data_IF_910626690712
#
_entry.id   IF_910626690712
#
_cell.length_a   1.000
_cell.length_b   1.000
_cell.length_c   1.000
_cell.angle_alpha   90.00
_cell.angle_beta   90.00
_cell.angle_gamma   90.00
#
_symmetry.space_group_name_H-M   'P 1'
#
loop_
_entity.id
_entity.type
_entity.pdbx_description
1 polymer ?
#
# COMPACT_ATOMS: atom_id res chain seq x y z
N UNK A 1 58.68 -0.46 -38.35
CA UNK A 1 57.42 -0.61 -38.85
C UNK A 1 56.48 0.10 -38.38
N UNK A 2 56.20 1.62 -38.47
CA UNK A 2 54.57 2.00 -38.16
C UNK A 2 54.43 2.52 -39.99
N UNK A 3 53.55 1.71 -40.34
CA UNK A 3 53.01 2.05 -41.80
C UNK A 3 52.44 3.21 -41.93
N UNK A 4 52.99 4.00 -43.42
CA UNK A 4 52.58 5.64 -43.34
C UNK A 4 50.89 5.70 -42.50
N UNK A 5 50.85 6.18 -41.85
CA UNK A 5 49.20 6.65 -40.77
C UNK A 5 48.68 7.66 -42.29
N UNK A 6 48.01 7.07 -42.56
CA UNK A 6 47.18 7.49 -44.10
C UNK A 6 46.54 9.04 -43.58
N UNK A 7 47.00 9.70 -43.55
CA UNK A 7 46.26 11.33 -43.48
C UNK A 7 45.02 11.07 -44.02
N UNK A 8 44.93 11.07 -44.81
CA UNK A 8 42.91 10.72 -45.80
C UNK A 8 42.06 9.91 -45.38
N UNK A 9 42.39 9.10 -44.15
CA UNK A 9 41.57 8.19 -43.23
C UNK A 9 41.42 9.06 -42.08
N UNK A 10 42.40 9.53 -41.68
CA UNK A 10 42.43 10.34 -40.25
C UNK A 10 41.31 11.97 -40.37
N UNK A 11 41.51 12.42 -41.46
CA UNK A 11 40.37 13.37 -42.45
C UNK A 11 39.26 12.66 -42.32
N UNK A 12 39.05 11.69 -42.72
CA UNK A 12 37.63 11.32 -42.85
C UNK A 12 36.63 10.91 -41.89
N UNK A 13 37.46 10.40 -41.02
CA UNK A 13 36.99 10.02 -39.66
C UNK A 13 36.88 11.29 -38.85
N UNK A 14 37.78 12.35 -38.93
CA UNK A 14 37.42 13.79 -38.40
C UNK A 14 36.87 14.45 -39.16
N UNK A 15 35.76 13.94 -39.98
CA UNK A 15 35.00 14.88 -40.80
C UNK A 15 33.46 14.02 -40.64
N UNK A 16 33.57 12.54 -40.03
CA UNK A 16 32.28 12.15 -40.22
C UNK A 16 31.21 12.53 -39.07
N UNK A 17 30.36 12.34 -39.65
CA UNK A 17 29.07 13.30 -38.60
C UNK A 17 28.49 11.92 -38.01
N UNK A 18 28.44 10.40 -38.82
CA UNK A 18 27.69 9.84 -38.24
C UNK A 18 28.50 8.57 -37.38
N UNK A 19 28.17 7.85 -36.37
CA UNK A 19 28.17 7.12 -35.65
C UNK A 19 27.62 5.88 -35.84
N UNK A 20 28.41 4.96 -35.32
CA UNK A 20 27.22 3.54 -34.98
C UNK A 20 26.75 3.57 -33.40
N UNK A 21 25.16 3.84 -33.83
CA UNK A 21 24.82 4.33 -32.58
C UNK A 21 22.99 3.54 -32.98
N UNK A 22 22.90 3.09 -31.93
CA UNK A 22 21.45 1.99 -31.67
C UNK A 22 20.46 3.37 -31.32
N UNK A 23 19.10 2.87 -31.71
CA UNK A 23 17.89 3.65 -31.84
C UNK A 23 17.46 3.80 -30.56
N UNK A 24 16.81 4.82 -30.21
CA UNK A 24 16.90 5.44 -28.35
C UNK A 24 16.13 4.31 -27.81
N UNK A 25 14.58 3.44 -28.76
CA UNK A 25 13.73 2.89 -28.32
C UNK A 25 13.94 1.45 -28.46
N UNK A 26 15.89 1.34 -29.18
CA UNK A 26 15.93 -0.22 -29.40
C UNK A 26 15.74 -0.88 -28.11
N UNK A 27 15.91 -2.03 -27.35
CA UNK A 27 16.19 -3.22 -26.01
C UNK A 27 17.42 -3.02 -26.13
N UNK A 28 18.80 -2.71 -26.89
CA UNK A 28 20.23 -2.60 -26.67
C UNK A 28 20.62 -1.30 -26.42
N UNK A 29 19.80 -0.32 -26.20
CA UNK A 29 20.04 0.80 -26.22
C UNK A 29 20.12 1.42 -25.06
N UNK A 30 19.61 0.64 -24.08
CA UNK A 30 19.85 0.79 -22.63
C UNK A 30 18.80 2.51 -22.30
N UNK A 31 18.19 3.54 -22.66
CA UNK A 31 18.14 4.22 -22.73
C UNK A 31 16.88 4.28 -21.35
N UNK A 32 16.69 4.85 -20.60
CA UNK A 32 16.00 4.57 -19.53
C UNK A 32 15.11 6.18 -19.02
N UNK A 33 15.15 7.50 -19.83
CA UNK A 33 14.59 8.57 -18.96
C UNK A 33 13.91 8.76 -20.22
N UNK A 34 12.28 8.58 -19.00
CA UNK A 34 11.06 8.38 -20.01
C UNK A 34 9.83 9.48 -19.61
N UNK A 35 10.33 10.28 -18.88
CA UNK A 35 9.90 11.97 -18.30
C UNK A 35 9.33 12.51 -19.11
N UNK A 36 9.64 12.50 -20.33
CA UNK A 36 8.53 13.59 -21.21
C UNK A 36 7.45 12.55 -21.47
N UNK A 37 7.15 11.44 -21.70
CA UNK A 37 6.26 10.42 -21.87
C UNK A 37 5.38 11.05 -20.69
N UNK A 38 5.68 10.31 -19.66
CA UNK A 38 5.08 11.01 -18.07
C UNK A 38 4.36 12.22 -18.27
N UNK A 39 5.19 13.60 -18.60
CA UNK A 39 4.58 14.76 -18.81
C UNK A 39 3.70 14.65 -20.07
N UNK A 40 3.31 14.28 -20.86
CA UNK A 40 2.50 13.99 -22.01
C UNK A 40 1.60 13.16 -21.29
N UNK A 41 1.38 12.05 -20.74
CA UNK A 41 0.46 11.31 -20.00
C UNK A 41 -0.34 12.31 -19.13
N UNK A 42 -0.17 13.28 -18.73
CA UNK A 42 -0.44 14.15 -17.52
C UNK A 42 -1.10 14.83 -18.27
N UNK A 43 -0.53 16.04 -19.11
CA UNK A 43 -1.01 17.03 -20.32
C UNK A 43 -2.22 15.97 -20.78
N UNK A 44 -1.93 14.90 -21.63
CA UNK A 44 -3.43 14.53 -22.51
C UNK A 44 -4.59 13.96 -21.79
N UNK A 45 -4.36 13.17 -19.97
CA UNK A 45 -5.54 13.12 -19.04
C UNK A 45 -5.89 14.30 -18.90
N UNK A 46 -5.05 15.58 -18.29
CA UNK A 46 -6.20 16.89 -18.38
C UNK A 46 -6.97 17.15 -19.50
N UNK A 47 -6.17 17.32 -21.06
CA UNK A 47 -7.12 17.89 -22.31
C UNK A 47 -8.30 17.21 -22.01
N UNK A 48 -8.57 15.48 -22.09
CA UNK A 48 -9.01 14.62 -22.19
C UNK A 48 -10.54 14.80 -20.97
N UNK A 49 -10.23 15.37 -20.00
CA UNK A 49 -10.97 15.20 -18.69
C UNK A 49 -11.07 16.90 -18.52
N UNK A 50 -10.65 17.87 -19.02
CA UNK A 50 -10.63 19.29 -18.71
C UNK A 50 -12.28 19.49 -19.19
N UNK A 51 -12.91 19.57 -19.97
CA UNK A 51 -14.20 19.74 -20.53
C UNK A 51 -14.99 19.04 -19.56
N UNK A 52 -15.20 17.94 -19.75
CA UNK A 52 -15.85 17.17 -18.59
C UNK A 52 -15.93 17.64 -17.08
N UNK A 53 -14.66 18.03 -16.56
CA UNK A 53 -14.59 18.63 -15.50
C UNK A 53 -15.26 19.97 -14.76
N UNK A 54 -14.94 20.91 -16.29
CA UNK A 54 -15.80 22.42 -16.09
C UNK A 54 -17.29 21.97 -16.57
N UNK A 55 -17.68 21.12 -17.48
CA UNK A 55 -19.38 20.50 -17.57
C UNK A 55 -19.50 20.46 -15.90
N UNK A 56 -18.89 19.47 -15.41
CA UNK A 56 -19.44 19.22 -14.31
C UNK A 56 -19.69 20.47 -13.33
N UNK A 57 -18.73 21.30 -12.80
CA UNK A 57 -17.98 22.22 -11.87
C UNK A 57 -19.42 22.99 -12.40
N UNK A 58 -19.43 23.68 -13.35
CA UNK A 58 -20.26 24.58 -13.98
C UNK A 58 -22.11 24.15 -14.01
N UNK A 59 -22.27 22.94 -14.11
CA UNK A 59 -23.93 22.23 -14.16
C UNK A 59 -24.54 21.67 -12.40
N UNK A 60 -23.50 21.71 -11.56
CA UNK A 60 -23.62 20.91 -10.06
C UNK A 60 -23.12 21.50 -9.44
N UNK A 61 -22.27 22.70 -9.67
CA UNK A 61 -21.38 23.41 -8.34
C UNK A 61 -20.58 22.44 -7.53
N UNK A 62 -20.43 23.00 -6.74
CA UNK A 62 -19.26 22.58 -5.39
C UNK A 62 -20.77 21.75 -4.63
N UNK A 63 -20.95 20.40 -5.14
CA UNK A 63 -21.98 19.47 -5.06
C UNK A 63 -21.78 19.10 -3.20
N UNK A 64 -20.64 18.93 -2.68
CA UNK A 64 -20.36 18.76 -1.48
C UNK A 64 -19.89 20.22 -0.38
N UNK A 65 -21.16 19.92 -0.08
CA UNK A 65 -21.33 20.81 0.99
C UNK A 65 -20.30 20.32 2.78
N UNK A 66 -19.28 20.54 3.31
CA UNK A 66 -18.40 19.58 4.19
C UNK A 66 -19.13 20.38 5.36
N UNK A 67 -19.53 20.95 5.29
CA UNK A 67 -20.40 21.76 6.78
C UNK A 67 -21.32 20.88 6.87
N UNK A 68 -21.99 20.70 6.08
CA UNK A 68 -23.35 20.12 6.00
C UNK A 68 -23.47 18.30 6.23
N UNK A 69 -22.17 17.94 5.73
CA UNK A 69 -21.57 16.45 5.84
C UNK A 69 -21.42 16.33 7.67
N UNK A 70 -20.32 17.31 7.88
CA UNK A 70 -20.24 17.26 9.19
C UNK A 70 -21.70 17.50 10.34
N UNK A 71 -22.05 18.38 9.97
CA UNK A 71 -23.56 18.62 10.50
C UNK A 71 -24.30 17.48 10.64
N UNK A 72 -24.49 16.65 9.37
CA UNK A 72 -25.50 15.60 9.72
C UNK A 72 -24.95 14.00 10.09
N UNK A 73 -23.52 14.28 10.37
CA UNK A 73 -22.28 13.26 10.98
C UNK A 73 -22.48 13.32 12.57
N UNK A 74 -22.83 14.50 12.96
CA UNK A 74 -23.00 15.39 14.61
C UNK A 74 -23.97 14.85 15.37
N UNK A 75 -24.98 15.56 14.12
CA UNK A 75 -26.63 14.94 14.45
C UNK A 75 -26.83 13.60 14.76
N UNK A 76 -26.64 13.25 13.53
CA UNK A 76 -26.95 11.69 14.18
C UNK A 76 -25.29 10.62 13.83
N UNK A 77 -24.35 10.35 14.97
CA UNK A 77 -23.43 9.36 14.75
C UNK A 77 -23.86 8.42 14.49
N UNK A 78 -24.53 7.59 14.54
CA UNK A 78 -25.35 5.77 14.23
C UNK A 78 -25.43 5.96 12.74
N UNK A 79 -26.18 6.63 12.43
CA UNK A 79 -26.33 6.90 10.64
C UNK A 79 -24.85 6.78 10.03
N UNK A 80 -23.97 6.94 10.54
CA UNK A 80 -22.68 6.81 9.33
C UNK A 80 -21.63 5.19 10.98
N UNK A 81 -22.23 4.26 10.91
CA UNK A 81 -21.58 3.98 11.61
C UNK A 81 -20.00 3.60 11.01
N UNK A 82 -19.85 3.46 9.92
CA UNK A 82 -18.01 3.61 9.26
C UNK A 82 -17.29 4.85 10.45
N UNK A 83 -17.87 5.67 10.01
CA UNK A 83 -16.89 6.96 10.55
C UNK A 83 -16.91 7.00 11.87
N UNK A 84 -17.65 6.47 12.48
CA UNK A 84 -18.24 6.36 14.61
C UNK A 84 -16.89 5.04 15.15
N UNK A 85 -16.75 3.91 13.94
CA UNK A 85 -15.91 3.39 14.36
C UNK A 85 -14.35 3.44 13.89
N UNK A 86 -14.38 4.95 12.94
CA UNK A 86 -12.90 5.09 12.64
C UNK A 86 -12.87 6.10 14.13
N UNK A 87 -13.69 6.59 14.24
CA UNK A 87 -13.34 7.92 15.09
C UNK A 87 -13.49 7.64 16.79
N UNK A 88 -14.83 6.93 16.71
CA UNK A 88 -15.07 7.08 18.73
C UNK A 88 -14.15 5.28 18.77
N UNK A 89 -13.64 4.17 18.31
CA UNK A 89 -14.03 3.00 18.78
C UNK A 89 -11.84 2.90 18.56
N UNK A 90 -11.48 3.15 17.44
CA UNK A 90 -9.99 3.48 17.09
C UNK A 90 -9.03 4.14 18.20
N UNK A 91 -9.78 5.60 18.57
CA UNK A 91 -8.95 5.65 19.71
C UNK A 91 -8.79 5.09 21.23
N UNK A 92 -9.92 4.63 21.84
CA UNK A 92 -10.10 3.74 22.50
C UNK A 92 -8.99 2.44 22.81
N UNK A 93 -9.23 1.66 21.45
CA UNK A 93 -7.84 0.68 20.99
C UNK A 93 -6.21 0.59 20.62
N UNK A 94 -6.53 2.23 20.31
CA UNK A 94 -5.07 2.84 19.93
C UNK A 94 -4.57 2.84 21.18
N UNK A 95 -5.18 3.56 22.57
CA UNK A 95 -4.52 4.22 23.69
C UNK A 95 -4.38 2.77 24.61
N UNK A 96 -5.19 1.58 24.56
CA UNK A 96 -5.05 0.76 25.56
C UNK A 96 -3.78 -0.13 25.20
N UNK A 97 -3.00 -0.34 24.55
CA UNK A 97 -1.77 -0.70 23.65
C UNK A 97 -0.43 -0.45 24.65
N UNK A 98 -0.58 1.02 24.36
CA UNK A 98 1.05 2.10 25.29
C UNK A 98 0.40 2.08 26.94
N UNK A 99 -1.25 1.74 27.13
CA UNK A 99 -1.22 1.69 28.61
C UNK A 99 -0.93 0.36 29.25
N UNK A 100 -1.17 -0.84 28.31
CA UNK A 100 -0.52 -2.10 29.03
C UNK A 100 0.94 -2.01 29.02
N UNK A 101 1.50 -1.63 27.51
CA UNK A 101 2.83 -1.91 27.91
C UNK A 101 3.93 -0.72 28.61
N UNK A 102 3.51 0.18 29.13
CA UNK A 102 3.74 1.10 30.17
C UNK A 102 3.24 0.32 31.31
N UNK A 103 2.06 -0.25 31.74
CA UNK A 103 1.98 -0.93 32.93
C UNK A 103 3.32 -1.97 32.82
N UNK A 104 3.54 -2.96 32.04
CA UNK A 104 4.44 -4.55 31.77
C UNK A 104 5.27 -3.17 31.80
N UNK A 105 6.32 -2.35 31.70
CA UNK A 105 7.53 -1.79 31.58
C UNK A 105 8.06 -1.06 33.05
N UNK A 106 6.91 -0.79 34.00
CA UNK A 106 6.99 -0.75 35.21
C UNK A 106 7.05 -1.71 36.27
N UNK A 107 6.89 -2.80 35.32
CA UNK A 107 7.23 -4.12 36.74
C UNK A 107 5.94 -5.15 36.81
N UNK A 108 4.91 -4.29 37.05
CA UNK A 108 3.65 -4.36 37.01
C UNK A 108 2.58 -6.06 36.82
N UNK A 109 3.27 -6.40 35.63
CA UNK A 109 2.34 -7.59 34.91
C UNK A 109 3.67 -8.65 34.76
N UNK A 110 3.38 -9.92 34.84
CA UNK A 110 4.29 -10.94 34.44
C UNK A 110 4.45 -10.89 32.86
N UNK A 111 5.26 -11.83 32.49
CA UNK A 111 5.65 -11.58 30.85
C UNK A 111 4.29 -12.25 30.38
N UNK A 112 3.90 -13.41 31.11
CA UNK A 112 2.58 -14.26 29.98
C UNK A 112 1.62 -13.66 30.17
N UNK A 113 0.99 -12.75 30.61
CA UNK A 113 -0.31 -11.98 31.31
C UNK A 113 -0.27 -10.84 30.03
N UNK A 114 1.31 -10.01 30.31
CA UNK A 114 1.08 -9.19 28.79
C UNK A 114 1.26 -9.86 27.37
N UNK A 115 1.87 -10.51 27.30
CA UNK A 115 1.28 -11.63 26.19
C UNK A 115 -0.07 -11.91 25.95
N UNK A 116 -0.43 -12.20 26.46
CA UNK A 116 -1.96 -12.55 26.35
C UNK A 116 -2.75 -11.67 26.33
N UNK A 117 -2.67 -10.32 27.12
CA UNK A 117 -3.53 -9.13 26.67
C UNK A 117 -3.08 -8.55 25.19
N UNK A 118 -1.62 -8.46 24.63
CA UNK A 118 -1.69 -8.23 23.39
C UNK A 118 -2.55 -8.89 22.38
N UNK A 119 -1.99 -10.92 22.58
CA UNK A 119 -2.80 -11.55 22.01
C UNK A 119 -5.02 -11.21 21.46
N UNK A 120 -5.17 -11.08 23.23
CA UNK A 120 -6.25 -10.56 22.93
C UNK A 120 -6.39 -9.43 22.31
N UNK A 121 -5.62 -8.48 22.61
CA UNK A 121 -6.14 -7.18 21.64
C UNK A 121 -5.61 -7.30 20.43
N UNK A 122 -5.20 -7.57 19.70
CA UNK A 122 -4.57 -7.73 18.35
C UNK A 122 -5.73 -9.05 17.64
N UNK A 123 -6.37 -9.61 18.28
CA UNK A 123 -7.30 -10.92 17.89
C UNK A 123 -9.01 -10.01 17.57
N UNK A 124 -9.32 -9.33 18.83
CA UNK A 124 -10.21 -8.18 18.83
C UNK A 124 -10.22 -6.56 17.62
N UNK A 125 -9.18 -6.51 17.70
CA UNK A 125 -8.54 -5.26 16.99
C UNK A 125 -8.96 -5.97 15.34
N UNK A 126 -9.00 -7.03 14.54
CA UNK A 126 -9.50 -7.48 13.38
C UNK A 126 -10.90 -8.16 13.42
N UNK A 127 -11.37 -8.72 14.72
CA UNK A 127 -12.93 -9.75 14.84
C UNK A 127 -13.86 -8.55 14.90
N UNK A 128 -13.68 -7.24 15.72
CA UNK A 128 -14.55 -6.57 16.05
C UNK A 128 -14.63 -5.85 14.79
N UNK A 129 -14.38 -5.21 13.96
CA UNK A 129 -14.87 -4.55 12.93
C UNK A 129 -15.54 -4.79 11.89
N UNK A 130 -14.80 -6.54 11.82
CA UNK A 130 -15.66 -7.18 10.94
C UNK A 130 -16.92 -7.86 11.08
N UNK A 131 -16.85 -7.99 12.42
CA UNK A 131 -18.23 -8.32 12.94
C UNK A 131 -19.09 -7.20 12.84
N UNK A 132 -18.42 -6.28 12.88
CA UNK A 132 -19.31 -4.77 12.78
C UNK A 132 -20.18 -4.82 11.15
N UNK A 133 -18.93 -4.69 10.61
CA UNK A 133 -19.60 -4.50 9.06
C UNK A 133 -20.38 -5.65 8.52
N UNK A 134 -20.35 -6.95 8.97
CA UNK A 134 -21.08 -8.29 8.59
C UNK A 134 -22.55 -7.90 9.55
N UNK A 135 -22.25 -7.58 10.87
CA UNK A 135 -23.90 -7.53 11.37
C UNK A 135 -24.69 -5.94 11.40
N UNK A 136 -24.02 -5.15 10.81
CA UNK A 136 -24.59 -4.42 10.73
C UNK A 136 -24.95 -3.57 9.10
N UNK A 137 -26.56 -3.45 8.71
CA UNK A 137 -26.72 -3.78 7.59
C UNK A 137 -26.65 -2.25 6.75
N UNK A 138 -26.63 -0.73 7.63
CA UNK A 138 -26.53 0.38 6.99
C UNK A 138 -24.70 0.59 6.96
N UNK A 139 -24.50 -0.42 7.17
CA UNK A 139 -22.72 -0.28 6.58
C UNK A 139 -22.61 -0.32 5.24
N UNK A 140 -21.96 0.74 4.55
CA UNK A 140 -22.04 0.41 3.04
C UNK A 140 -20.92 -0.13 2.63
N UNK A 141 -20.49 -1.10 1.47
CA UNK A 141 -19.37 -1.95 1.28
C UNK A 141 -18.22 -0.36 1.07
N UNK A 142 -18.33 0.40 0.26
CA UNK A 142 -17.13 1.04 0.11
C UNK A 142 -16.68 1.39 2.08
N UNK A 143 -17.66 2.05 2.93
CA UNK A 143 -17.14 2.38 3.79
C UNK A 143 -16.54 0.78 4.69
N UNK A 144 -17.05 0.08 4.54
CA UNK A 144 -16.57 -1.26 4.94
C UNK A 144 -15.00 -1.40 5.04
N UNK A 145 -14.75 -1.40 3.35
CA UNK A 145 -13.48 -1.50 2.95
C UNK A 145 -12.47 -0.23 3.85
N UNK A 146 -13.22 1.01 3.98
CA UNK A 146 -12.60 1.71 4.79
C UNK A 146 -11.95 1.72 5.97
N UNK A 147 -13.25 1.33 6.76
CA UNK A 147 -13.40 0.99 8.11
C UNK A 147 -12.28 -0.49 8.23
N UNK A 148 -12.49 -1.54 7.34
CA UNK A 148 -11.47 -2.57 7.65
C UNK A 148 -9.69 -2.41 7.25
N UNK A 149 -9.47 -1.39 6.16
CA UNK A 149 -8.06 -0.93 6.04
C UNK A 149 -8.01 -0.34 7.10
N UNK A 150 -8.33 0.86 7.56
CA UNK A 150 -8.27 1.63 8.76
C UNK A 150 -7.58 0.60 10.15
N UNK A 151 -8.19 -0.35 10.32
CA UNK A 151 -8.11 -1.26 11.35
C UNK A 151 -6.68 -2.26 11.17
N UNK A 152 -6.80 -2.57 9.62
CA UNK A 152 -5.79 -3.46 9.71
C UNK A 152 -3.94 -2.70 9.68
N UNK A 153 -4.52 -1.37 9.14
CA UNK A 153 -3.21 -0.24 8.96
C UNK A 153 -2.40 -0.48 10.56
N UNK A 154 -3.58 -0.03 11.99
CA UNK A 154 -3.47 -0.12 12.97
C UNK A 154 -2.99 -1.18 13.71
N UNK A 155 -3.71 -2.54 13.00
CA UNK A 155 -3.14 -3.79 13.45
C UNK A 155 -1.49 -4.03 13.08
N UNK A 156 -1.11 -3.88 12.08
CA UNK A 156 0.18 -3.85 11.50
C UNK A 156 1.39 -2.88 12.39
N UNK A 157 0.57 -1.92 12.18
CA UNK A 157 1.34 -0.55 13.26
C UNK A 157 2.04 -1.22 14.91
N UNK A 158 0.54 -1.46 15.43
CA UNK A 158 0.74 -2.05 17.07
C UNK A 158 1.36 -3.41 16.94
N UNK A 159 1.47 -3.91 16.24
CA UNK A 159 2.01 -5.37 15.95
C UNK A 159 3.48 -4.94 16.43
N UNK A 160 4.37 -4.00 15.24
CA UNK A 160 5.27 -3.76 15.20
C UNK A 160 6.13 -2.91 16.49
N UNK A 161 5.10 -1.93 16.89
CA UNK A 161 4.99 -1.24 18.27
C UNK A 161 5.72 -2.18 18.93
N UNK A 162 4.36 -3.30 19.44
CA UNK A 162 5.23 -3.90 20.57
C UNK A 162 6.44 -4.80 19.90
N UNK A 163 6.91 -5.64 18.85
CA UNK A 163 8.06 -5.75 18.52
C UNK A 163 9.34 -5.22 18.66
N UNK A 164 9.12 -4.03 18.53
CA UNK A 164 9.97 -3.03 18.39
C UNK A 164 10.66 -2.77 20.22
N UNK A 165 8.98 -2.40 20.97
CA UNK A 165 9.48 -2.38 22.46
C UNK A 165 9.58 -3.81 23.27
N UNK A 166 9.51 -4.72 22.86
CA UNK A 166 10.29 -5.92 23.46
C UNK A 166 11.48 -5.94 23.25
N UNK A 167 11.81 -6.10 21.94
CA UNK A 167 13.30 -6.10 22.19
C UNK A 167 14.52 -5.37 22.34
N UNK A 168 13.84 -3.73 22.58
CA UNK A 168 14.07 -2.27 23.68
C UNK A 168 14.73 -3.03 24.55
N UNK A 169 13.43 -3.73 25.29
CA UNK A 169 13.51 -4.19 26.51
C UNK A 169 14.63 -5.37 27.41
N UNK A 170 14.37 -6.47 25.74
CA UNK A 170 15.30 -7.11 25.93
C UNK A 170 16.50 -6.92 26.29
N UNK A 171 17.03 -5.64 24.95
CA UNK A 171 18.55 -5.21 25.14
C UNK A 171 18.83 -4.33 26.30
N UNK A 172 17.74 -3.77 26.79
CA UNK A 172 17.92 -3.21 28.29
C UNK A 172 18.66 -3.53 29.26
N UNK A 173 17.93 -4.68 29.06
CA UNK A 173 18.21 -6.11 30.33
C UNK A 173 19.55 -6.48 30.29
N UNK A 174 20.11 -7.15 28.86
CA UNK A 174 21.06 -7.14 28.82
C UNK A 174 22.76 -6.46 29.05
N UNK A 175 22.20 -4.90 28.81
CA UNK A 175 23.22 -4.22 28.91
C UNK A 175 23.10 -3.91 30.51
N UNK A 176 22.03 -4.13 31.42
CA UNK A 176 22.10 -3.96 32.85
C UNK A 176 22.61 -5.16 33.11
N UNK A 177 22.44 -6.38 32.81
CA UNK A 177 22.94 -7.34 33.27
C UNK A 177 24.40 -7.66 32.88
N UNK A 178 24.90 -6.59 31.67
CA UNK A 178 26.19 -6.43 31.19
C UNK A 178 27.27 -5.26 32.55
N UNK A 179 26.71 -4.10 32.67
CA UNK A 179 27.11 -3.22 33.32
C UNK A 179 27.31 -4.15 34.87
N UNK A 180 26.24 -5.06 35.34
CA UNK A 180 26.12 -5.47 36.50
C UNK A 180 27.28 -6.68 36.86
N UNK A 181 28.04 -7.11 35.71
CA UNK A 181 29.33 -7.98 35.64
C UNK A 181 30.18 -7.22 35.21
N UNK A 182 30.56 -5.87 35.41
CA UNK A 182 31.69 -5.14 34.69
C UNK A 182 31.87 -4.02 35.66
N UNK A 183 31.83 -4.31 36.74
CA UNK A 183 32.04 -3.78 37.98
C UNK A 183 33.78 -3.53 37.94
N UNK A 184 34.73 -2.93 37.48
CA UNK A 184 35.49 -1.84 36.75
C UNK A 184 35.24 -1.21 35.66
N UNK A 185 34.53 0.12 35.61
CA UNK A 185 35.56 1.23 34.85
C UNK A 185 34.30 2.83 34.67
N UNK A 186 34.86 3.50 35.24
CA UNK A 186 33.76 5.01 34.97
C UNK A 186 34.31 5.47 33.85
N UNK A 187 33.52 5.68 32.94
CA UNK A 187 33.16 6.59 31.88
C UNK A 187 32.00 7.13 31.01
N UNK A 188 31.36 8.35 31.88
CA UNK A 188 30.12 8.81 31.87
C UNK A 188 30.38 9.15 30.01
N UNK A 189 29.78 8.85 29.19
CA UNK A 189 29.50 9.56 27.81
C UNK A 189 28.56 10.66 27.81
N UNK A 190 29.25 11.88 27.81
CA UNK A 190 28.73 13.12 27.32
C UNK A 190 28.50 12.84 25.75
N UNK A 191 27.25 12.59 26.06
CA UNK A 191 26.58 12.88 24.46
C UNK A 191 26.63 14.49 23.78
N UNK A 192 27.79 14.80 23.31
CA UNK A 192 27.86 16.29 22.86
C UNK A 192 26.71 16.56 22.02
N UNK A 193 26.04 17.66 22.50
CA UNK A 193 25.61 18.09 20.94
C UNK A 193 24.59 17.56 19.63
N UNK A 194 23.74 17.70 20.19
CA UNK A 194 22.85 18.08 18.35
C UNK A 194 21.38 17.35 18.57
N UNK A 195 21.53 16.56 18.87
CA UNK A 195 19.77 15.66 18.77
C UNK A 195 19.38 15.11 19.80
N UNK A 196 18.39 15.55 20.61
CA UNK A 196 17.85 14.85 21.52
C UNK A 196 17.40 13.19 21.26
N UNK A 197 17.91 12.03 21.17
CA UNK A 197 17.48 10.86 20.76
C UNK A 197 17.14 10.42 21.92
N UNK A 198 15.95 10.16 21.71
CA UNK A 198 14.54 9.51 22.60
C UNK A 198 15.37 7.88 22.87
N UNK A 199 15.37 7.78 24.09
CA UNK A 199 15.91 6.14 24.75
C UNK A 199 14.90 5.24 25.39
N UNK A 200 14.83 3.78 25.12
CA UNK A 200 13.52 3.33 26.10
C UNK A 200 14.32 3.71 27.53
N UNK A 201 13.15 3.98 28.53
CA UNK A 201 11.53 4.06 28.27
C UNK A 201 11.01 5.45 28.26
N UNK A 202 11.85 6.42 27.81
CA UNK A 202 11.60 7.39 27.67
C UNK A 202 10.35 7.62 26.37
N UNK A 203 10.51 6.57 25.23
CA UNK A 203 9.39 6.38 23.98
C UNK A 203 7.80 6.64 24.81
N UNK A 204 7.61 5.86 25.49
CA UNK A 204 6.27 5.11 25.85
C UNK A 204 5.71 6.55 26.04
N UNK A 205 5.47 7.71 25.49
CA UNK A 205 4.61 8.95 25.41
C UNK A 205 2.95 8.94 24.42
N UNK A 206 1.76 9.08 24.75
CA UNK A 206 1.06 9.34 24.39
C UNK A 206 1.18 10.03 22.79
N UNK A 207 2.09 11.07 23.05
CA UNK A 207 2.37 12.41 21.51
C UNK A 207 2.89 11.30 20.84
N UNK A 208 3.61 10.28 21.01
CA UNK A 208 5.22 9.57 20.02
C UNK A 208 4.25 8.59 19.44
N UNK A 209 3.43 7.83 20.44
CA UNK A 209 2.38 6.54 19.71
C UNK A 209 1.23 7.81 18.84
N UNK A 210 0.47 8.56 18.93
CA UNK A 210 -0.23 9.36 18.42
C UNK A 210 0.45 9.44 16.67
N UNK A 211 1.97 10.24 17.07
CA UNK A 211 2.53 10.42 15.95
C UNK A 211 3.04 9.40 15.13
N UNK A 212 2.87 8.05 15.46
CA UNK A 212 3.35 7.01 14.97
C UNK A 212 1.85 6.77 14.08
N UNK A 213 0.74 6.40 14.89
CA UNK A 213 -0.56 5.93 14.29
C UNK A 213 -0.71 6.85 12.96
N UNK A 214 -0.29 8.06 12.94
CA UNK A 214 -0.45 8.59 11.74
C UNK A 214 0.48 8.92 10.81
N UNK A 215 1.90 8.68 11.01
CA UNK A 215 3.28 8.41 10.01
C UNK A 215 2.78 7.58 9.04
N UNK A 216 3.00 7.91 7.71
CA UNK A 216 2.90 6.70 6.63
C UNK A 216 4.19 5.29 6.44
N UNK A 217 4.01 4.84 7.63
CA UNK A 217 4.70 3.88 7.82
C UNK A 217 4.03 2.81 8.95
N UNK A 218 4.80 1.68 8.53
CA UNK A 218 4.07 0.26 9.41
C UNK A 218 5.33 0.07 10.44
N UNK A 219 6.18 0.45 10.15
CA UNK A 219 7.17 -0.11 10.93
C UNK A 219 7.83 1.00 11.73
N UNK A 220 7.71 0.42 13.46
CA UNK A 220 7.77 1.74 14.29
C UNK A 220 9.59 1.70 14.59
N UNK A 221 10.00 2.96 14.95
CA UNK A 221 11.26 3.15 15.33
C UNK A 221 11.25 4.12 16.06
N UNK A 222 12.18 3.98 17.45
CA UNK A 222 12.15 5.56 18.21
C UNK A 222 12.07 6.74 17.73
N UNK A 223 13.42 6.99 16.95
CA UNK A 223 13.97 7.93 16.21
C UNK A 223 13.16 7.87 15.43
N UNK A 224 12.77 8.35 14.37
CA UNK A 224 12.17 8.68 12.91
C UNK A 224 12.95 10.14 12.73
N UNK A 225 13.40 9.86 10.80
CA UNK A 225 13.88 10.59 10.37
C UNK A 225 12.83 12.08 10.31
N UNK A 226 13.33 13.36 10.52
CA UNK A 226 12.49 14.59 10.27
C UNK A 226 12.64 15.61 9.46
N UNK A 227 12.00 15.61 8.53
CA UNK A 227 12.25 17.01 8.07
C UNK A 227 12.29 18.08 8.72
N UNK A 228 13.05 19.43 8.74
CA UNK A 228 13.39 20.59 9.05
C UNK A 228 12.21 21.85 9.40
N UNK A 229 11.34 21.63 8.25
CA UNK A 229 10.23 22.77 7.63
C UNK A 229 8.92 21.79 7.43
N UNK A 230 8.02 22.51 7.39
CA UNK A 230 7.16 22.00 6.22
C UNK A 230 7.19 22.96 5.18
N UNK A 231 7.28 22.04 3.73
CA UNK A 231 6.99 23.10 2.59
C UNK A 231 5.82 23.12 1.96
N UNK A 232 5.25 24.51 2.63
CA UNK A 232 3.98 24.76 2.24
C UNK A 232 3.68 24.93 0.56
N UNK A 233 4.43 25.18 -0.11
CA UNK A 233 4.34 25.07 -1.34
C UNK A 233 4.23 23.72 -2.16
N UNK A 234 4.90 22.75 -1.78
CA UNK A 234 5.17 21.44 -1.53
C UNK A 234 3.64 20.58 -1.32
N UNK A 235 3.73 20.95 0.13
CA UNK A 235 1.95 21.12 0.78
C UNK A 235 0.77 21.11 -0.27
N UNK A 236 0.85 21.96 -0.71
CA UNK A 236 -0.39 22.74 -1.57
C UNK A 236 -0.24 21.64 -2.87
N UNK A 237 0.78 21.95 -3.44
CA UNK A 237 1.00 21.39 -4.64
C UNK A 237 0.37 19.76 -4.73
N UNK A 238 0.89 19.38 -3.60
CA UNK A 238 0.05 17.72 -3.77
C UNK A 238 -1.20 17.67 -2.75
N UNK A 239 -1.88 18.45 -2.49
CA UNK A 239 -3.23 18.92 -2.00
C UNK A 239 -4.08 19.08 -3.33
N UNK A 240 -3.37 19.76 -4.20
CA UNK A 240 -4.34 20.11 -5.35
C UNK A 240 -4.28 19.35 -5.94
N UNK A 241 -3.56 17.97 -6.51
CA UNK A 241 -2.98 17.19 -7.16
C UNK A 241 -3.83 15.97 -6.66
N UNK A 242 -3.65 15.60 -5.41
CA UNK A 242 -4.98 15.07 -4.78
C UNK A 242 -6.55 14.80 -5.06
N UNK A 243 -6.59 15.84 -4.66
CA UNK A 243 -8.06 16.45 -5.22
C UNK A 243 -8.23 15.92 -6.69
N UNK A 244 -7.30 16.25 -7.35
CA UNK A 244 -8.12 16.46 -8.78
C UNK A 244 -7.83 14.87 -9.51
N UNK A 245 -6.64 14.08 -8.96
CA UNK A 245 -6.88 12.58 -9.11
C UNK A 245 -7.95 12.04 -8.40
N UNK A 246 -8.09 12.48 -7.52
CA UNK A 246 -9.08 11.51 -6.39
C UNK A 246 -10.86 12.05 -7.93
N UNK A 247 -11.41 13.53 -7.94
CA UNK A 247 -12.04 13.38 -8.81
C UNK A 247 -11.78 12.94 -10.45
N UNK A 248 -10.96 13.25 -11.00
CA UNK A 248 -10.57 12.35 -11.99
C UNK A 248 -11.38 10.72 -11.62
N UNK A 249 -10.82 9.85 -10.90
CA UNK A 249 -10.86 8.54 -10.56
C UNK A 249 -12.46 8.21 -10.60
N UNK A 250 -13.02 9.07 -9.65
CA UNK A 250 -14.54 9.04 -9.42
C UNK A 250 -15.25 8.75 -10.95
N UNK A 251 -14.82 9.84 -11.23
CA UNK A 251 -15.36 10.28 -12.98
C UNK A 251 -14.84 8.89 -13.89
N UNK A 252 -13.88 8.51 -14.16
CA UNK A 252 -13.69 7.45 -14.56
C UNK A 252 -14.10 6.13 -14.19
N UNK A 253 -14.51 5.89 -12.78
CA UNK A 253 -15.42 4.90 -12.22
C UNK A 253 -16.73 4.95 -12.50
N UNK A 254 -17.52 5.91 -12.76
CA UNK A 254 -18.82 6.47 -13.12
C UNK A 254 -19.03 6.01 -14.33
N UNK A 255 -18.39 6.88 -15.09
CA UNK A 255 -18.66 7.26 -16.55
C UNK A 255 -18.10 5.90 -17.35
N UNK A 256 -16.71 5.05 -17.12
CA UNK A 256 -16.11 4.59 -17.76
C UNK A 256 -16.54 3.13 -17.36
N UNK A 257 -16.32 2.66 -15.60
CA UNK A 257 -16.33 1.19 -15.67
C UNK A 257 -17.59 0.71 -15.15
N UNK A 258 -19.02 1.66 -14.72
CA UNK A 258 -19.87 1.06 -14.33
C UNK A 258 -20.87 0.47 -15.18
N UNK A 259 -20.82 1.81 -16.63
CA UNK A 259 -21.48 0.94 -17.74
C UNK A 259 -20.59 -0.06 -18.72
N UNK A 260 -20.06 -0.69 -18.86
CA UNK A 260 -18.84 -1.78 -18.94
C UNK A 260 -19.12 -2.86 -18.25
N UNK A 261 -19.63 -2.57 -16.75
CA UNK A 261 -19.85 -4.15 -15.81
C UNK A 261 -21.53 -4.34 -15.80
N UNK A 262 -21.92 -3.12 -15.99
CA UNK A 262 -23.34 -3.43 -16.83
C UNK A 262 -23.69 -3.81 -17.81
N UNK A 263 -23.39 -3.64 -18.76
CA UNK A 263 -23.28 -4.33 -19.95
C UNK A 263 -22.54 -5.83 -20.21
N UNK A 264 -21.64 -5.87 -19.28
CA UNK A 264 -21.33 -7.02 -18.86
C UNK A 264 -21.87 -8.71 -18.04
N UNK A 265 -23.32 -7.81 -17.69
CA UNK A 265 -23.85 -8.75 -16.72
C UNK A 265 -24.60 -9.30 -17.33
N UNK A 266 -25.11 -9.50 -18.49
CA UNK A 266 -26.20 -10.22 -19.44
C UNK A 266 -25.08 -11.13 -19.92
N UNK A 267 -24.24 -10.90 -20.38
CA UNK A 267 -23.46 -12.37 -21.33
C UNK A 267 -23.23 -13.41 -20.05
N UNK A 268 -22.99 -12.92 -19.02
CA UNK A 268 -21.88 -13.60 -17.88
C UNK A 268 -23.24 -14.90 -17.34
N UNK A 269 -24.57 -14.44 -17.45
CA UNK A 269 -25.67 -15.50 -17.56
C UNK A 269 -25.58 -16.85 -18.77
N UNK A 270 -25.33 -16.40 -19.80
CA UNK A 270 -25.42 -17.31 -20.88
C UNK A 270 -24.34 -18.24 -21.00
N UNK A 271 -22.93 -17.98 -19.98
CA UNK A 271 -21.73 -18.55 -19.31
C UNK A 271 -21.09 -19.44 -21.28
N UNK A 272 -21.09 -18.56 -22.34
CA UNK A 272 -19.99 -18.44 -22.74
C UNK A 272 -18.61 -17.98 -22.38
N UNK A 273 -18.07 -19.54 -22.59
CA UNK A 273 -16.26 -18.78 -21.99
C UNK A 273 -16.16 -17.93 -23.16
N UNK A 274 -16.31 -18.23 -24.76
CA UNK A 274 -15.32 -17.00 -25.43
C UNK A 274 -16.31 -15.37 -24.96
N UNK A 275 -17.31 -15.34 -25.26
CA UNK A 275 -18.12 -14.00 -24.90
C UNK A 275 -17.54 -13.45 -23.26
N UNK A 276 -17.38 -14.05 -22.52
CA UNK A 276 -16.64 -13.77 -21.15
C UNK A 276 -15.17 -13.44 -21.36
N UNK A 277 -14.52 -14.33 -22.12
CA UNK A 277 -13.05 -13.67 -22.77
C UNK A 277 -12.63 -12.73 -23.30
N UNK A 278 -13.91 -11.91 -24.41
CA UNK A 278 -13.77 -10.92 -24.80
C UNK A 278 -14.21 -9.67 -23.63
N UNK A 279 -15.54 -9.49 -22.83
CA UNK A 279 -15.63 -9.16 -22.02
C UNK A 279 -14.61 -8.34 -20.65
N UNK A 280 -13.65 -9.78 -19.88
CA UNK A 280 -12.79 -9.35 -19.42
C UNK A 280 -11.62 -8.67 -20.18
N UNK A 281 -11.81 -9.02 -21.58
CA UNK A 281 -9.90 -7.69 -21.88
C UNK A 281 -11.16 -6.65 -22.19
N UNK A 282 -12.32 -6.32 -22.48
CA UNK A 282 -12.79 -5.09 -22.07
C UNK A 282 -12.64 -4.85 -20.88
N UNK A 283 -13.09 -5.09 -20.02
CA UNK A 283 -12.90 -4.90 -18.56
C UNK A 283 -11.45 -4.42 -17.82
N UNK A 284 -10.30 -5.25 -18.84
CA UNK A 284 -9.32 -5.44 -17.88
C UNK A 284 -8.38 -4.21 -18.44
N UNK A 285 -8.36 -3.16 -19.48
CA UNK A 285 -7.82 -2.20 -19.59
C UNK A 285 -8.43 -0.53 -18.85
N UNK A 286 -9.84 -0.41 -18.58
CA UNK A 286 -10.14 0.36 -17.50
C UNK A 286 -9.77 -0.11 -16.45
N UNK A 287 -9.89 -1.28 -15.54
CA UNK A 287 -9.42 -1.85 -14.37
C UNK A 287 -8.06 -1.09 -13.62
N UNK A 288 -7.08 -1.36 -15.16
CA UNK A 288 -5.90 -1.72 -15.24
C UNK A 288 -5.33 0.14 -14.96
N UNK A 289 -6.07 0.86 -15.95
CA UNK A 289 -5.88 2.14 -15.68
C UNK A 289 -6.68 2.54 -14.62
N UNK A 290 -7.19 2.32 -13.77
CA UNK A 290 -7.99 2.70 -12.61
C UNK A 290 -6.79 2.02 -11.63
N UNK A 291 -6.67 1.46 -11.40
CA UNK A 291 -5.60 0.77 -10.73
C UNK A 291 -4.21 1.95 -9.98
N UNK A 292 -3.61 2.04 -11.76
CA UNK A 292 -2.61 2.98 -11.64
C UNK A 292 -2.74 4.28 -11.11
N UNK A 293 -4.14 5.11 -11.58
CA UNK A 293 -4.60 5.77 -11.06
C UNK A 293 -4.81 6.67 -9.43
N UNK A 294 -5.32 5.06 -8.89
CA UNK A 294 -5.01 5.04 -7.66
C UNK A 294 -4.26 5.01 -6.74
N UNK A 295 -2.87 3.86 -7.55
CA UNK A 295 -1.90 3.86 -7.30
C UNK A 295 -0.92 4.96 -6.83
N UNK A 296 -1.11 5.93 -7.73
CA UNK A 296 -0.41 7.18 -7.52
C UNK A 296 -1.22 8.00 -6.59
N UNK A 297 -2.51 7.73 -6.85
CA UNK A 297 -3.50 9.25 -5.48
C UNK A 297 -2.66 8.67 -3.95
N UNK A 298 -3.30 7.41 -4.18
CA UNK A 298 -2.58 6.99 -2.69
C UNK A 298 -1.63 7.17 -2.26
N UNK A 299 -0.37 6.26 -2.79
CA UNK A 299 1.24 6.31 -2.57
C UNK A 299 2.06 7.32 -3.15
N UNK A 300 1.52 7.98 -3.74
CA UNK A 300 2.44 9.06 -4.46
C UNK A 300 1.79 10.50 -3.65
N UNK A 301 0.75 10.75 -3.99
CA UNK A 301 0.03 12.19 -3.46
C UNK A 301 -0.74 12.17 -2.28
N UNK A 302 -1.34 11.45 -1.89
CA UNK A 302 -1.75 11.41 -0.28
C UNK A 302 -0.63 10.65 1.07
N UNK A 303 0.00 9.55 0.52
CA UNK A 303 1.20 9.06 1.33
C UNK A 303 2.21 10.66 1.75
N UNK A 304 3.17 11.17 0.69
CA UNK A 304 3.66 12.48 0.44
C UNK A 304 3.16 13.88 1.32
N UNK A 305 1.61 14.10 0.72
CA UNK A 305 0.78 14.65 1.77
C UNK A 305 1.05 14.60 3.38
N UNK A 306 0.40 13.66 3.78
CA UNK A 306 0.91 13.16 4.93
C UNK A 306 2.17 13.32 5.57
N UNK A 307 3.10 12.77 4.75
CA UNK A 307 4.59 12.94 5.48
C UNK A 307 4.92 13.92 5.44
N UNK A 308 4.69 15.14 4.67
CA UNK A 308 5.25 16.88 4.82
C UNK A 308 4.48 17.03 5.77
N UNK A 309 2.81 16.84 6.09
CA UNK A 309 2.08 17.15 7.37
C UNK A 309 2.85 16.37 8.42
N UNK A 310 3.24 15.78 8.49
CA UNK A 310 3.88 14.87 9.86
C UNK A 310 5.72 15.12 10.15
N UNK A 311 6.18 15.98 9.13
CA UNK A 311 7.51 15.93 8.71
C UNK A 311 8.19 14.81 9.02
N UNK A 312 7.72 14.02 8.33
CA UNK A 312 8.25 12.42 7.71
C UNK A 312 9.31 12.88 7.15
N UNK A 313 10.52 12.38 7.20
CA UNK A 313 11.87 12.75 6.42
C UNK A 313 11.76 11.18 4.92
N UNK A 314 11.42 10.12 6.08
CA UNK A 314 11.22 8.79 4.76
C UNK A 314 10.57 8.76 3.78
N UNK A 315 10.39 9.34 2.84
CA UNK A 315 9.49 9.96 1.54
C UNK A 315 9.19 8.09 0.88
N UNK A 316 10.18 7.21 0.59
CA UNK A 316 10.35 6.27 -0.01
C UNK A 316 9.45 4.88 0.28
N UNK A 317 8.33 5.34 -0.38
CA UNK A 317 7.14 4.81 -0.30
C UNK A 317 6.78 3.51 -1.49
N UNK A 318 7.44 3.65 -2.35
CA UNK A 318 8.10 2.82 -3.41
C UNK A 318 9.17 3.07 -4.52
N UNK A 319 9.45 2.08 -5.43
CA UNK A 319 10.42 1.74 -6.01
C UNK A 319 9.94 1.85 -7.55
N UNK A 320 11.34 2.18 -8.68
CA UNK A 320 10.93 1.70 -10.00
C UNK A 320 10.14 0.59 -10.72
N UNK A 321 9.07 -0.17 -9.89
CA UNK A 321 8.16 -1.36 -10.01
C UNK A 321 7.50 -1.40 -11.57
N UNK A 322 7.72 -0.71 -12.15
CA UNK A 322 6.94 -0.74 -13.37
C UNK A 322 8.09 -1.28 -14.41
N UNK A 323 9.32 -0.85 -14.16
CA UNK A 323 10.38 -2.02 -15.01
C UNK A 323 11.02 -3.04 -13.85
N UNK A 324 10.04 -3.70 -13.73
CA UNK A 324 10.52 -5.38 -13.18
C UNK A 324 10.33 -6.44 -13.84
N UNK A 325 11.94 -7.08 -13.94
CA UNK A 325 11.59 -8.25 -15.00
C UNK A 325 11.57 -8.98 -14.62
N UNK A 326 10.99 -9.59 -12.81
CA UNK A 326 10.04 -11.04 -12.44
C UNK A 326 9.25 -10.11 -11.26
N UNK A 327 8.65 -11.10 -11.43
CA UNK A 327 6.87 -10.62 -10.48
C UNK A 327 7.59 -10.57 -9.02
N UNK A 328 8.52 -11.02 -8.38
CA UNK A 328 9.20 -11.34 -6.93
C UNK A 328 9.91 -9.49 -7.18
N UNK A 329 10.31 -9.45 -7.61
CA UNK A 329 10.98 -7.32 -7.89
C UNK A 329 9.68 -6.72 -7.59
N UNK A 330 8.60 -6.85 -8.51
CA UNK A 330 7.38 -5.97 -8.41
C UNK A 330 6.54 -6.33 -6.98
N UNK A 331 6.29 -7.41 -6.61
CA UNK A 331 6.03 -7.53 -4.80
C UNK A 331 6.75 -6.83 -4.19
N UNK A 332 8.14 -6.53 -4.14
CA UNK A 332 9.06 -5.56 -3.15
C UNK A 332 9.10 -4.47 -3.35
N UNK A 333 8.58 -4.22 -4.41
CA UNK A 333 8.96 -2.41 -4.56
C UNK A 333 7.85 -1.65 -5.29
N UNK A 334 6.58 -1.93 -5.12
CA UNK A 334 5.12 -1.44 -5.29
C UNK A 334 5.04 -0.76 -3.98
N UNK A 335 4.99 -1.57 -3.26
CA UNK A 335 4.19 -1.10 -1.73
C UNK A 335 5.74 -1.25 -0.32
N UNK A 336 6.49 -0.37 -0.21
CA UNK A 336 7.64 -0.78 0.60
C UNK A 336 6.97 -0.45 1.88
N UNK A 337 6.67 0.24 2.45
CA UNK A 337 6.04 0.40 3.69
C UNK A 337 5.18 -1.34 4.39
N UNK A 338 4.44 -1.89 3.11
CA UNK A 338 3.90 -3.73 3.67
C UNK A 338 5.22 -3.95 3.55
N UNK A 339 5.97 -3.87 2.52
CA UNK A 339 7.49 -5.20 1.97
C UNK A 339 8.31 -5.12 3.52
N UNK A 340 8.67 -3.62 3.71
CA UNK A 340 9.68 -3.49 4.56
C UNK A 340 8.61 -4.30 6.26
N UNK A 341 7.79 -4.43 6.72
CA UNK A 341 7.19 -4.74 7.47
C UNK A 341 7.17 -6.52 7.70
N UNK A 342 6.60 -6.83 6.48
CA UNK A 342 6.62 -8.41 6.15
C UNK A 342 7.98 -8.66 6.54
N UNK A 343 9.06 -8.04 5.89
CA UNK A 343 10.48 -8.39 5.98
C UNK A 343 10.94 -8.60 7.33
N UNK A 344 10.77 -7.37 7.94
CA UNK A 344 11.31 -7.31 9.43
C UNK A 344 10.60 -7.84 10.51
N UNK A 345 9.13 -8.08 10.41
CA UNK A 345 8.30 -8.79 11.93
C UNK A 345 8.21 -9.70 11.81
N UNK A 346 7.93 -10.53 10.07
CA UNK A 346 7.14 -11.73 9.59
C UNK A 346 8.58 -12.39 9.44
N UNK A 347 9.09 -12.45 7.88
CA UNK A 347 9.81 -13.34 6.89
C UNK A 347 11.58 -13.65 7.75
N UNK A 348 12.28 -12.18 8.67
CA UNK A 348 13.49 -12.65 9.47
C UNK A 348 12.91 -13.28 10.59
N UNK A 349 11.85 -13.24 11.52
CA UNK A 349 11.85 -13.60 12.48
C UNK A 349 11.65 -15.47 11.70
N UNK A 350 10.99 -15.63 11.06
CA UNK A 350 10.56 -17.26 10.92
C UNK A 350 11.88 -17.64 10.39
N UNK A 351 12.78 -17.08 9.61
CA UNK A 351 14.61 -17.56 9.24
C UNK A 351 15.35 -17.60 10.56
N UNK A 352 15.21 -16.42 11.37
CA UNK A 352 16.01 -17.07 13.09
C UNK A 352 15.27 -18.12 13.31
N UNK A 353 14.03 -18.36 13.54
CA UNK A 353 13.59 -19.99 14.17
C UNK A 353 14.05 -20.98 13.09
N UNK A 354 14.88 -21.20 12.39
CA UNK A 354 14.94 -22.14 11.01
C UNK A 354 14.28 -22.74 10.05
N UNK A 355 13.41 -21.69 9.62
CA UNK A 355 12.82 -21.94 8.51
C UNK A 355 13.05 -21.58 7.64
N UNK A 356 13.40 -22.45 6.01
CA UNK A 356 13.56 -22.54 4.63
C UNK A 356 12.72 -21.26 3.92
N UNK A 357 14.06 -20.80 3.13
CA UNK A 357 13.89 -19.48 2.78
C UNK A 357 12.55 -19.74 1.75
N UNK A 358 12.08 -20.72 0.29
CA UNK A 358 10.83 -21.24 0.15
C UNK A 358 9.53 -21.03 1.13
N UNK A 359 9.52 -21.93 2.43
CA UNK A 359 8.26 -21.92 3.42
C UNK A 359 8.55 -20.21 4.07
N UNK A 360 9.07 -19.51 4.62
CA UNK A 360 8.73 -18.13 4.47
C UNK A 360 8.39 -17.50 3.41
N UNK A 361 8.74 -17.29 2.51
CA UNK A 361 8.06 -16.63 1.10
C UNK A 361 6.70 -17.38 1.33
N UNK A 362 6.57 -18.60 1.28
CA UNK A 362 4.89 -18.42 0.92
C UNK A 362 3.98 -18.23 2.35
N UNK A 363 4.38 -18.66 3.61
CA UNK A 363 3.82 -17.83 4.16
C UNK A 363 3.72 -16.38 4.37
N UNK A 364 4.51 -15.35 3.74
CA UNK A 364 4.61 -14.01 3.71
C UNK A 364 3.11 -13.71 2.69
N UNK A 365 3.64 -14.84 1.52
CA UNK A 365 2.16 -14.90 0.37
C UNK A 365 1.14 -14.91 0.83
N UNK A 366 0.76 -16.34 1.97
CA UNK A 366 -0.29 -16.94 2.58
C UNK A 366 -0.93 -15.70 3.75
N UNK A 367 -0.05 -15.07 4.18
CA UNK A 367 -0.22 -13.84 5.10
C UNK A 367 -0.88 -13.02 4.76
N UNK A 368 -0.71 -12.29 3.32
CA UNK A 368 -1.13 -11.39 2.75
C UNK A 368 -2.38 -11.14 1.53
N UNK A 369 -2.40 -13.09 1.26
CA UNK A 369 -3.70 -13.49 0.59
C UNK A 369 -4.71 -13.42 1.83
N UNK A 370 -4.30 -13.62 3.16
CA UNK A 370 -5.70 -13.62 3.81
C UNK A 370 -6.32 -12.08 4.25
N UNK A 371 -5.32 -11.12 3.99
CA UNK A 371 -5.53 -9.40 4.44
C UNK A 371 -6.25 -9.45 2.69
N UNK A 372 -5.94 -9.53 1.86
CA UNK A 372 -6.81 -8.95 0.71
C UNK A 372 -8.21 -9.55 0.76
N UNK A 373 -8.18 -11.40 1.23
CA UNK A 373 -9.62 -11.74 1.15
C UNK A 373 -10.30 -10.89 2.49
N UNK A 374 -9.88 -11.07 3.49
CA UNK A 374 -10.49 -9.84 4.23
C UNK A 374 -11.01 -8.91 4.09
N UNK A 375 -10.22 -7.78 3.14
CA UNK A 375 -10.61 -6.62 2.62
C UNK A 375 -11.85 -6.68 1.92
N UNK A 376 -11.66 -7.24 0.55
CA UNK A 376 -12.48 -7.83 0.06
C UNK A 376 -13.61 -8.39 0.27
N UNK A 377 -13.53 -9.80 0.64
CA UNK A 377 -14.85 -10.37 1.11
C UNK A 377 -15.87 -10.09 1.98
N UNK A 378 -14.95 -9.41 3.01
CA UNK A 378 -16.01 -9.13 4.55
C UNK A 378 -16.89 -7.84 3.84
N UNK A 379 -16.67 -6.92 3.91
CA UNK A 379 -17.36 -5.83 3.04
C UNK A 379 -18.59 -6.11 1.72
N UNK A 380 -18.37 -7.03 0.96
CA UNK A 380 -18.98 -7.60 0.10
C UNK A 380 -19.96 -8.60 0.49
N UNK A 381 -19.85 -9.03 1.89
CA UNK A 381 -20.22 -10.30 2.75
C UNK A 381 -20.30 -12.09 1.61
N UNK A 382 -19.02 -11.68 1.09
CA UNK A 382 -18.85 -12.97 -0.16
C UNK A 382 -17.55 -13.76 0.07
N UNK A 383 -17.74 -14.96 0.72
CA UNK A 383 -16.72 -15.56 1.27
C UNK A 383 -16.56 -16.79 0.12
N UNK A 384 -16.05 -16.15 -1.16
CA UNK A 384 -16.13 -17.02 -2.08
C UNK A 384 -14.53 -17.87 -2.29
N UNK A 385 -13.31 -17.02 -1.82
CA UNK A 385 -11.80 -17.01 -1.87
C UNK A 385 -11.08 -16.78 -3.55
N UNK A 386 -11.94 -16.16 -3.92
CA UNK A 386 -11.04 -15.35 -5.20
C UNK A 386 -9.98 -14.93 -5.30
N UNK A 387 -10.07 -14.05 -4.04
CA UNK A 387 -8.83 -13.07 -4.21
C UNK A 387 -7.46 -13.77 -3.44
N UNK A 388 -7.67 -14.68 -2.67
CA UNK A 388 -6.90 -15.31 -1.99
C UNK A 388 -6.09 -16.15 -3.05
N UNK A 389 -7.23 -17.21 -3.64
CA UNK A 389 -6.36 -18.21 -4.69
C UNK A 389 -5.75 -17.24 -6.09
N UNK A 390 -6.08 -15.96 -6.44
CA UNK A 390 -5.51 -15.01 -7.02
C UNK A 390 -4.10 -14.80 -6.49
N UNK A 391 -4.24 -14.54 -5.39
CA UNK A 391 -2.99 -14.18 -4.63
C UNK A 391 -1.70 -15.48 -4.39
N UNK A 392 -2.15 -16.75 -4.35
CA UNK A 392 -1.49 -17.83 -4.30
C UNK A 392 -0.95 -18.29 -5.45
N UNK A 393 -2.17 -18.27 -6.70
CA UNK A 393 -1.39 -18.33 -7.72
C UNK A 393 -0.23 -17.57 -8.74
N UNK A 394 -0.21 -16.34 -8.47
CA UNK A 394 1.20 -15.99 -8.21
C UNK A 394 2.51 -16.50 -7.71
N UNK A 395 2.07 -17.15 -6.67
CA UNK A 395 3.70 -17.88 -6.68
C UNK A 395 4.39 -19.15 -7.96
N UNK A 396 3.39 -19.94 -8.18
CA UNK A 396 3.79 -20.49 -9.71
C UNK A 396 4.05 -19.48 -10.43
N UNK A 397 3.50 -18.54 -11.11
CA UNK A 397 3.81 -17.60 -11.78
C UNK A 397 5.26 -17.14 -11.77
N UNK A 398 5.43 -16.69 -10.26
CA UNK A 398 6.65 -16.21 -10.34
C UNK A 398 8.07 -16.67 -10.52
N UNK A 399 7.43 -17.88 -9.90
CA UNK A 399 8.19 -19.29 -10.29
C UNK A 399 8.83 -19.52 -11.48
N UNK A 400 7.92 -19.59 -12.63
CA UNK A 400 7.40 -19.79 -14.24
C UNK A 400 8.38 -18.24 -14.75
N UNK A 401 7.86 -17.43 -14.57
CA UNK A 401 8.33 -15.33 -15.17
C UNK A 401 9.95 -15.68 -14.95
N UNK A 402 10.35 -15.88 -13.26
CA UNK A 402 12.14 -16.03 -13.35
C UNK A 402 12.56 -17.44 -14.04
N UNK A 403 12.06 -18.28 -14.07
CA UNK A 403 13.11 -19.55 -14.85
C UNK A 403 12.84 -19.25 -16.30
N UNK A 404 11.95 -18.72 -17.34
CA UNK A 404 11.44 -19.13 -18.66
C UNK A 404 11.80 -17.77 -19.49
N UNK A 405 11.78 -16.15 -18.31
CA UNK A 405 11.52 -15.12 -19.20
C UNK A 405 12.95 -14.28 -18.44
N UNK A 406 13.38 -13.86 -19.69
CA UNK A 406 14.67 -12.37 -19.13
C UNK A 406 14.42 -11.03 -19.54
N UNK A 407 14.71 -10.21 -18.95
CA UNK A 407 14.50 -8.68 -19.83
C UNK A 407 13.84 -8.45 -19.84
N UNK A 408 13.63 -7.69 -21.44
CA UNK A 408 12.10 -7.01 -21.49
C UNK A 408 10.73 -8.08 -21.33
N UNK A 409 11.23 -9.13 -21.88
CA UNK A 409 10.21 -9.83 -22.01
C UNK A 409 9.30 -10.63 -20.95
N UNK A 410 10.49 -10.71 -19.53
CA UNK A 410 10.02 -10.89 -18.05
C UNK A 410 9.10 -9.89 -17.52
N UNK A 411 9.47 -8.33 -18.21
CA UNK A 411 8.73 -7.01 -17.61
C UNK A 411 7.26 -7.24 -18.55
N UNK A 412 7.13 -7.60 -19.62
CA UNK A 412 5.99 -7.93 -20.22
C UNK A 412 5.01 -8.86 -19.96
N UNK A 413 5.82 -10.04 -19.40
CA UNK A 413 4.65 -11.16 -18.20
C UNK A 413 4.44 -10.43 -17.22
N UNK A 414 5.45 -9.73 -16.80
CA UNK A 414 4.56 -8.98 -15.49
C UNK A 414 3.47 -8.07 -15.48
N UNK A 415 3.69 -7.39 -16.40
CA UNK A 415 2.70 -6.82 -16.96
C UNK A 415 1.15 -7.43 -17.23
N UNK A 416 1.50 -7.92 -17.90
CA UNK A 416 -0.04 -9.14 -18.89
C UNK A 416 -0.32 -9.62 -17.51
N UNK A 417 0.34 -9.84 -16.63
CA UNK A 417 -0.25 -10.15 -15.22
C UNK A 417 -1.06 -9.63 -14.34
N UNK A 418 0.08 -8.32 -13.99
CA UNK A 418 -1.43 -6.99 -13.68
C UNK A 418 -2.46 -6.55 -14.03
N UNK A 419 -2.94 -6.63 -15.31
CA UNK A 419 -3.52 -6.16 -16.44
C UNK A 419 -4.82 -7.34 -16.45
N UNK A 420 -4.13 -8.69 -16.58
CA UNK A 420 -5.50 -9.58 -16.51
C UNK A 420 -6.13 -10.28 -14.66
N UNK A 421 -4.66 -10.52 -14.31
CA UNK A 421 -5.46 -10.76 -13.18
C UNK A 421 -5.94 -10.10 -12.20
N UNK A 422 -5.90 -8.83 -12.06
CA UNK A 422 -7.12 -7.90 -11.55
C UNK A 422 -8.27 -7.96 -11.55
N UNK A 423 -8.46 -7.55 -13.02
CA UNK A 423 -10.04 -7.73 -13.15
C UNK A 423 -10.72 -9.18 -13.13
N UNK A 424 -9.82 -10.37 -13.34
CA UNK A 424 -10.51 -11.52 -13.30
C UNK A 424 -11.21 -11.78 -12.13
N UNK A 425 -10.48 -11.35 -10.99
CA UNK A 425 -11.08 -11.48 -9.87
C UNK A 425 -12.18 -10.59 -9.50
N UNK A 426 -12.12 -9.43 -10.26
CA UNK A 426 -13.42 -8.26 -9.91
C UNK A 426 -14.49 -9.00 -10.71
N UNK A 427 -14.37 -9.88 -12.05
CA UNK A 427 -15.19 -10.37 -12.67
C UNK A 427 -16.05 -11.19 -11.93
N UNK A 428 -15.30 -11.95 -11.02
CA UNK A 428 -15.59 -13.58 -10.64
C UNK A 428 -16.44 -12.80 -9.16
N UNK A 429 -16.03 -12.12 -8.55
CA UNK A 429 -17.01 -11.28 -7.71
C UNK A 429 -17.60 -10.48 -7.98
N UNK A 430 -18.08 -10.05 -8.50
CA UNK A 430 -18.99 -9.02 -9.18
C UNK A 430 -20.17 -10.49 -9.94
N UNK A 431 -19.90 -11.13 -10.82
CA UNK A 431 -21.07 -12.08 -11.30
C UNK A 431 -21.49 -13.01 -10.33
N UNK A 432 -20.13 -13.46 -8.79
CA UNK A 432 -21.43 -14.04 -8.42
C UNK A 432 -22.06 -13.24 -7.37
N UNK A 433 -21.74 -11.85 -7.15
CA UNK A 433 -22.79 -11.10 -6.34
C UNK A 433 -23.66 -10.32 -6.91
N UNK A 434 -23.94 -10.71 -8.31
CA UNK A 434 -25.34 -10.46 -9.03
C UNK A 434 -26.09 -11.81 -9.19
N UNK A 435 -25.49 -13.54 -9.06
CA UNK A 435 -26.36 -14.58 -9.22
C UNK A 435 -26.42 -14.70 -7.64
N UNK A 436 -26.46 -13.92 -6.73
CA UNK A 436 -26.52 -13.89 -5.83
C UNK A 436 -27.84 -12.85 -5.19
N UNK A 437 -28.01 -11.97 -5.44
CA UNK A 437 -28.25 -10.75 -5.38
C UNK A 437 -30.06 -10.43 -6.46
N UNK A 438 -29.75 -11.25 -7.36
CA UNK A 438 -30.79 -10.90 -8.92
C UNK A 438 -31.58 -12.28 -9.18
N UNK A 439 -30.65 -13.70 -8.97
CA UNK A 439 -31.08 -14.86 -9.15
C UNK A 439 -32.29 -15.37 -8.37
N UNK A 440 -32.12 -15.10 -6.74
CA UNK A 440 -33.19 -15.43 -6.03
C UNK A 440 -34.47 -14.40 -6.01
N UNK A 441 -34.88 -13.26 -7.04
CA UNK A 441 -35.54 -12.67 -7.69
C UNK A 441 -36.82 -13.32 -8.54
N UNK A 442 -36.41 -14.16 -8.96
CA UNK A 442 -36.51 -14.97 -9.88
C UNK A 442 -37.12 -16.48 -9.76
N UNK A 443 -36.80 -16.71 -8.73
CA UNK A 443 -37.58 -18.09 -7.90
C UNK A 443 -38.24 -17.93 -6.75
#
# INVERSE_FOLDING_TARGET
>A
NRGPINKGELWVNFLSCHKTQQSLLSSASGYSNYRGVLNWCVVMLVLSNARLFLENLLRYGILVDPIQVISLFLNDPYSWPAACLVIGRFNVKTLAVPLCLSLSAQGSFTELVGFLVHCTNMAVMLTFPAAVVLLVPSVTPVGGVFVLGTYTILFLKLYSYKDVNMWCRELSTVKAKKLARSLSCPSGQTLNGGDRQVCYPGNLTIRDMYYFVFAPTLCYELNFPRSPNIRMSFLLRRLFEMVRKYLIFLLSFHQWMIPIIQSSMKPLEDMDLSRMTERLLRLAVPNHLMWLMFFYWFFHSSLNFTAELLRFGDRQFYKDWWNSESVTYFWQNWNIPVHKWCLRHFYKPLLRRGFSKKVSQSAVFFLSAFFHEYLVSVPLRMFRLWAFMGMMAQLPLAWFVGHFLRGNYGNAAVWISIIIGQPFAVLMYVHDYYVLHYRQEAD
#
